data_IF_825663405803
#
_entry.id   IF_825663405803
#
_cell.length_a   1.000
_cell.length_b   1.000
_cell.length_c   1.000
_cell.angle_alpha   90.00
_cell.angle_beta   90.00
_cell.angle_gamma   90.00
#
_symmetry.space_group_name_H-M   'P 1'
#
loop_
_entity.id
_entity.type
_entity.pdbx_description
1 polymer ?
#
# COMPACT_ATOMS: atom_id res chain seq x y z
N UNK A 1 -35.47 0.70 19.51
CA UNK A 1 -33.93 0.14 19.63
C UNK A 1 -33.14 0.31 18.55
N UNK A 2 -32.24 0.25 18.75
CA UNK A 2 -30.48 0.79 18.29
C UNK A 2 -30.21 0.16 17.36
N UNK A 3 -30.51 -0.97 16.58
CA UNK A 3 -30.10 -1.87 15.88
C UNK A 3 -29.39 -2.02 14.56
N UNK A 4 -29.95 -0.73 14.12
CA UNK A 4 -29.01 -0.01 12.77
C UNK A 4 -27.86 0.96 13.13
N UNK A 5 -27.68 1.27 14.49
CA UNK A 5 -26.61 1.85 14.59
C UNK A 5 -25.54 1.18 14.52
N UNK A 6 -25.79 -0.44 15.45
CA UNK A 6 -24.75 -1.23 15.71
C UNK A 6 -24.07 -1.95 14.53
N UNK A 7 -25.15 -2.00 13.47
CA UNK A 7 -24.78 -2.43 12.31
C UNK A 7 -23.57 -1.45 11.36
N UNK A 8 -23.74 0.02 11.62
CA UNK A 8 -23.25 0.68 10.87
C UNK A 8 -21.77 0.94 11.78
N UNK A 9 -21.62 0.86 12.85
CA UNK A 9 -20.61 0.71 13.93
C UNK A 9 -20.03 -0.62 14.09
N UNK A 10 -20.09 -1.59 13.89
CA UNK A 10 -19.84 -2.80 13.97
C UNK A 10 -18.80 -2.89 12.52
N UNK A 11 -19.53 -2.40 11.31
CA UNK A 11 -18.78 -2.04 9.76
C UNK A 11 -17.77 -0.99 9.95
N UNK A 12 -17.45 0.00 10.46
CA UNK A 12 -16.63 0.54 10.89
C UNK A 12 -15.35 0.43 11.51
N UNK A 13 -15.98 -0.67 12.56
CA UNK A 13 -14.76 -1.21 13.54
C UNK A 13 -14.26 -1.93 12.98
N UNK A 14 -14.98 -2.83 11.90
CA UNK A 14 -14.59 -4.23 11.13
C UNK A 14 -13.18 -3.68 10.25
N UNK A 15 -13.85 -2.22 9.58
CA UNK A 15 -12.93 -1.60 8.39
C UNK A 15 -12.04 -0.86 8.96
N UNK A 16 -11.57 -0.65 10.34
CA UNK A 16 -10.86 -0.04 11.08
C UNK A 16 -10.06 -0.89 11.52
N UNK A 17 -10.17 -2.11 11.67
CA UNK A 17 -9.42 -3.37 12.04
C UNK A 17 -8.30 -3.38 10.81
N UNK A 18 -9.27 -3.58 9.40
CA UNK A 18 -8.78 -4.14 8.34
C UNK A 18 -7.59 -3.15 7.51
N UNK A 19 -7.95 -1.83 8.08
CA UNK A 19 -7.24 -0.55 8.06
C UNK A 19 -5.67 -0.62 8.95
N UNK A 20 -6.07 -0.81 9.79
CA UNK A 20 -4.60 -1.10 10.42
C UNK A 20 -3.92 -2.41 10.16
N UNK A 21 -4.30 -2.85 9.21
CA UNK A 21 -3.74 -4.14 8.54
C UNK A 21 -3.04 -3.83 7.40
N UNK A 22 -3.08 -2.62 7.14
CA UNK A 22 -2.49 -1.81 5.80
C UNK A 22 -3.35 -1.84 4.90
N UNK A 23 -4.99 -2.18 4.97
CA UNK A 23 -5.49 -1.95 3.61
C UNK A 23 -5.67 -0.02 3.46
N UNK A 24 -5.55 0.22 2.28
CA UNK A 24 -5.99 1.28 1.87
C UNK A 24 -7.58 1.37 1.53
N UNK A 25 -7.44 3.27 1.31
CA UNK A 25 -9.21 3.68 0.95
C UNK A 25 -10.14 2.69 0.13
N UNK A 26 -8.93 2.36 -1.27
CA UNK A 26 -10.21 1.57 -2.09
C UNK A 26 -10.41 0.36 -1.81
N UNK A 27 -9.46 -0.16 -1.05
CA UNK A 27 -9.71 -2.12 -0.33
C UNK A 27 -10.83 -1.55 0.72
N UNK A 28 -10.83 -0.98 1.50
CA UNK A 28 -12.26 -0.71 2.19
C UNK A 28 -13.32 -0.32 1.08
N UNK A 29 -13.20 0.28 0.69
CA UNK A 29 -14.59 0.82 -0.76
C UNK A 29 -14.79 -0.64 -1.09
N UNK A 30 -14.13 -1.10 -1.60
CA UNK A 30 -15.03 -2.46 -2.31
C UNK A 30 -14.89 -3.87 -0.97
N UNK A 31 -14.99 -3.58 -0.08
CA UNK A 31 -15.33 -4.43 0.76
C UNK A 31 -16.67 -4.02 1.91
N UNK A 32 -16.38 -2.87 2.21
CA UNK A 32 -17.12 -2.56 3.36
C UNK A 32 -18.41 -1.28 2.59
N UNK A 33 -18.49 -1.14 1.33
CA UNK A 33 -18.74 -0.31 0.40
C UNK A 33 -18.39 1.51 0.95
N UNK A 34 -19.16 2.32 0.09
CA UNK A 34 -18.93 4.04 -0.22
C UNK A 34 -19.08 4.28 1.47
N UNK A 35 -20.04 4.39 1.74
CA UNK A 35 -20.42 4.65 2.91
C UNK A 35 -19.67 4.36 4.38
N UNK A 36 -18.86 3.50 3.88
CA UNK A 36 -18.10 3.29 5.15
C UNK A 36 -16.84 3.85 4.97
N UNK A 37 -16.49 3.75 3.82
CA UNK A 37 -15.13 4.05 3.47
C UNK A 37 -14.67 5.86 3.52
N UNK A 38 -15.75 6.76 3.63
CA UNK A 38 -16.14 8.13 3.68
C UNK A 38 -15.95 8.22 4.75
N UNK A 39 -16.55 7.18 6.34
CA UNK A 39 -16.78 7.92 7.32
C UNK A 39 -15.50 7.07 8.15
N UNK A 40 -14.92 6.70 7.17
CA UNK A 40 -13.24 6.42 8.19
C UNK A 40 -12.58 7.57 8.27
N UNK A 41 -11.50 7.79 9.48
CA UNK A 41 -10.62 8.90 9.06
C UNK A 41 -9.49 8.00 8.21
N UNK A 42 -9.35 8.03 7.22
CA UNK A 42 -8.00 7.39 7.08
C UNK A 42 -6.95 8.64 7.15
N UNK A 43 -6.30 8.86 8.39
CA UNK A 43 -5.32 9.40 8.18
C UNK A 43 -4.40 8.72 7.03
N UNK A 44 -3.62 10.29 6.19
CA UNK A 44 -2.79 9.59 5.41
C UNK A 44 -1.52 9.23 6.21
N UNK A 45 -1.58 8.06 6.65
CA UNK A 45 -0.70 7.46 8.43
C UNK A 45 0.33 7.81 7.58
N UNK A 46 1.13 8.79 7.80
CA UNK A 46 2.74 8.80 7.26
C UNK A 46 1.95 8.61 5.51
N UNK A 47 2.02 10.01 4.57
CA UNK A 47 3.14 10.14 3.66
C UNK A 47 4.49 9.45 4.26
N UNK A 48 4.57 8.55 4.38
CA UNK A 48 5.78 7.94 4.33
C UNK A 48 6.41 8.07 2.88
N UNK A 49 6.88 8.89 2.77
CA UNK A 49 7.68 9.49 1.14
C UNK A 49 8.24 7.69 1.46
N UNK A 50 7.40 7.09 0.42
CA UNK A 50 8.05 5.91 0.27
C UNK A 50 9.33 6.05 -0.20
N UNK A 51 10.36 5.86 0.37
CA UNK A 51 12.19 6.53 0.57
C UNK A 51 12.34 6.12 -1.50
N UNK A 52 12.52 6.94 -2.07
CA UNK A 52 12.20 6.60 -3.23
C UNK A 52 13.26 5.11 -3.88
N UNK A 53 12.71 4.15 -3.84
CA UNK A 53 13.10 3.19 -3.86
C UNK A 53 14.25 2.69 -4.48
N UNK A 54 14.81 1.58 -4.46
CA UNK A 54 15.48 0.84 -5.82
C UNK A 54 15.04 1.20 -7.47
N UNK A 55 13.98 1.35 -7.27
CA UNK A 55 13.27 2.08 -8.64
C UNK A 55 13.50 3.85 -8.42
N UNK A 56 13.62 4.36 -7.35
CA UNK A 56 13.92 6.24 -7.97
C UNK A 56 15.11 6.13 -7.84
N UNK A 57 15.85 5.45 -7.00
CA UNK A 57 17.53 5.44 -6.78
C UNK A 57 18.23 4.90 -8.38
N UNK A 58 17.66 3.87 -8.74
CA UNK A 58 18.16 3.47 -10.28
C UNK A 58 17.80 4.17 -11.53
N UNK A 59 16.81 5.27 -11.07
CA UNK A 59 16.71 6.39 -11.65
C UNK A 59 17.26 7.64 -12.31
N UNK A 60 18.30 7.83 -10.97
CA UNK A 60 19.34 8.79 -10.91
C UNK A 60 20.61 8.37 -11.76
N UNK A 61 20.52 8.94 -12.96
CA UNK A 61 21.87 9.13 -14.12
C UNK A 61 22.92 8.25 -13.77
N UNK A 62 23.46 8.84 -12.41
CA UNK A 62 25.10 8.15 -11.87
C UNK A 62 24.90 6.76 -11.63
N UNK A 63 23.39 6.22 -11.08
CA UNK A 63 23.01 4.83 -10.51
C UNK A 63 22.71 3.64 -11.43
N UNK A 64 22.02 4.41 -12.52
CA UNK A 64 21.50 3.51 -13.48
C UNK A 64 22.60 2.74 -13.93
N UNK A 65 24.00 2.91 -14.37
CA UNK A 65 24.75 2.15 -14.88
C UNK A 65 25.32 0.73 -13.41
N UNK A 66 25.37 0.77 -12.55
CA UNK A 66 25.35 0.65 -11.46
C UNK A 66 24.34 -0.34 -11.09
N UNK A 67 23.53 -0.25 -11.37
CA UNK A 67 22.11 -0.86 -11.45
C UNK A 67 21.65 -1.38 -12.35
N UNK A 68 22.30 -1.19 -13.23
CA UNK A 68 22.66 -2.01 -14.65
C UNK A 68 23.46 -3.47 -14.91
N UNK A 69 24.50 -2.95 -14.56
CA UNK A 69 25.81 -4.25 -14.06
C UNK A 69 25.10 -5.10 -12.99
N UNK A 70 24.73 -5.05 -12.24
CA UNK A 70 24.06 -5.68 -10.75
C UNK A 70 23.26 -6.48 -11.36
N UNK A 71 22.10 -6.15 -12.36
CA UNK A 71 21.13 -6.86 -13.12
C UNK A 71 21.59 -8.13 -14.21
N UNK A 72 22.76 -7.65 -15.09
CA UNK A 72 23.33 -8.23 -15.94
C UNK A 72 23.87 -9.30 -15.46
N UNK A 73 25.30 -9.47 -14.00
CA UNK A 73 25.60 -9.86 -13.16
C UNK A 73 24.17 -11.28 -12.37
N UNK A 74 23.60 -10.86 -12.29
CA UNK A 74 22.13 -11.63 -11.43
C UNK A 74 21.50 -12.58 -12.25
N UNK A 75 21.34 -11.82 -13.98
CA UNK A 75 21.19 -12.58 -15.06
C UNK A 75 21.52 -13.81 -15.60
N UNK A 76 22.62 -13.05 -15.78
CA UNK A 76 23.75 -13.93 -16.89
C UNK A 76 24.73 -14.78 -15.47
N UNK A 77 25.04 -14.36 -14.60
CA UNK A 77 26.02 -15.89 -14.28
C UNK A 77 25.29 -16.15 -13.17
N UNK A 78 24.03 -15.38 -12.32
CA UNK A 78 23.28 -16.42 -11.21
C UNK A 78 21.87 -16.89 -12.02
N UNK A 79 21.73 -17.21 -12.67
CA UNK A 79 20.58 -17.62 -13.57
C UNK A 79 18.86 -16.31 -13.33
N UNK A 80 19.45 -15.65 -12.79
CA UNK A 80 17.76 -15.04 -11.81
C UNK A 80 16.59 -14.69 -13.37
N UNK A 81 15.51 -15.08 -12.62
CA UNK A 81 14.42 -14.64 -13.89
C UNK A 81 13.66 -13.74 -13.16
N UNK A 82 13.72 -12.28 -13.86
CA UNK A 82 13.45 -11.11 -13.08
C UNK A 82 11.89 -11.00 -13.06
#
# INVERSE_FOLDING_TARGET
MAKVDQTKANALLRAARTMSLGANKNTIRILYGNHVAENIDFEPGAKTKLKKGIRGWSKRTDNRRAFSAVIDVAVNYFGFDP
#
